data_IF_002901210383
#
_entry.id   IF_002901210383
#
_cell.length_a   1.000
_cell.length_b   1.000
_cell.length_c   1.000
_cell.angle_alpha   90.00
_cell.angle_beta   90.00
_cell.angle_gamma   90.00
#
_symmetry.space_group_name_H-M   'P 1'
#
loop_
_entity.id
_entity.type
_entity.pdbx_description
1 polymer ?
#
# COMPACT_ATOMS: atom_id res chain seq x y z
N UNK A 1 35.47 4.55 -44.25
CA UNK A 1 36.11 3.95 -43.49
C UNK A 1 36.56 5.45 -42.57
N UNK A 2 36.16 5.62 -41.18
CA UNK A 2 36.13 6.14 -39.99
C UNK A 2 35.49 7.44 -40.13
N UNK A 3 35.00 8.47 -39.31
CA UNK A 3 34.40 8.05 -37.44
C UNK A 3 33.06 8.43 -37.27
N UNK A 4 32.27 6.92 -37.83
CA UNK A 4 31.24 6.49 -36.96
C UNK A 4 31.11 6.39 -35.89
N UNK A 5 32.22 6.88 -34.88
CA UNK A 5 31.99 5.99 -33.62
C UNK A 5 31.86 7.33 -32.48
N UNK A 6 31.48 8.23 -32.68
CA UNK A 6 31.26 9.54 -31.36
C UNK A 6 29.69 9.12 -30.34
N UNK A 7 28.77 9.12 -31.57
CA UNK A 7 27.63 9.49 -31.32
C UNK A 7 26.68 8.09 -30.55
N UNK A 8 26.80 7.02 -30.12
CA UNK A 8 26.15 6.07 -30.11
C UNK A 8 26.13 5.02 -28.71
N UNK A 9 27.02 6.03 -27.52
CA UNK A 9 27.35 5.23 -26.34
C UNK A 9 26.66 5.85 -25.25
N UNK A 10 25.56 7.19 -24.86
CA UNK A 10 24.39 7.26 -24.33
C UNK A 10 23.27 6.82 -25.01
N UNK A 11 23.26 5.41 -25.09
CA UNK A 11 21.82 4.80 -24.73
C UNK A 11 21.44 4.03 -23.69
N UNK A 12 20.69 4.24 -22.57
CA UNK A 12 20.47 3.49 -21.34
C UNK A 12 20.04 4.28 -20.35
N UNK A 13 19.47 4.76 -19.42
CA UNK A 13 19.21 5.37 -18.70
C UNK A 13 17.90 5.79 -18.53
N UNK A 14 17.03 5.19 -17.62
CA UNK A 14 15.62 5.77 -17.43
C UNK A 14 14.69 6.32 -18.32
N UNK A 15 13.61 5.16 -18.70
CA UNK A 15 12.23 5.52 -19.01
C UNK A 15 11.86 6.00 -18.08
N UNK A 16 11.09 7.21 -17.84
CA UNK A 16 9.27 7.63 -17.16
C UNK A 16 8.85 9.02 -18.12
N UNK A 17 7.62 8.43 -18.96
CA UNK A 17 6.64 9.61 -19.05
C UNK A 17 6.28 9.92 -18.16
N UNK A 18 6.36 10.82 -17.27
CA UNK A 18 5.65 12.03 -16.58
C UNK A 18 4.50 12.12 -17.53
N UNK A 19 3.46 11.17 -17.63
CA UNK A 19 1.79 11.72 -18.11
C UNK A 19 1.10 12.05 -16.63
N UNK A 20 1.96 13.04 -16.09
CA UNK A 20 0.72 13.69 -15.10
C UNK A 20 -0.26 14.39 -15.92
N UNK A 21 -0.73 14.48 -16.58
CA UNK A 21 -1.95 15.49 -17.55
C UNK A 21 -2.72 14.64 -17.67
N UNK A 22 -2.88 13.24 -17.65
CA UNK A 22 -4.02 12.45 -18.03
C UNK A 22 -4.80 12.42 -16.74
N UNK A 23 -3.41 12.50 -15.71
CA UNK A 23 -4.05 12.27 -14.18
C UNK A 23 -4.73 13.62 -13.30
N UNK A 24 -4.24 14.65 -13.83
CA UNK A 24 -4.93 15.93 -13.47
C UNK A 24 -6.35 16.42 -14.32
N UNK A 25 -6.47 15.99 -15.33
CA UNK A 25 -7.64 16.10 -16.56
C UNK A 25 -9.03 15.32 -15.26
N UNK A 26 -8.78 14.42 -14.85
CA UNK A 26 -10.14 13.40 -14.54
C UNK A 26 -10.55 13.67 -13.30
N UNK A 27 -9.43 14.35 -12.25
CA UNK A 27 -10.17 15.09 -10.78
C UNK A 27 -10.53 16.41 -11.20
N UNK A 28 -10.20 17.27 -12.65
CA UNK A 28 -10.75 18.80 -12.52
C UNK A 28 -12.47 18.35 -12.92
N UNK A 29 -12.84 17.00 -13.50
CA UNK A 29 -13.94 16.93 -14.49
C UNK A 29 -15.15 16.47 -13.59
N UNK A 30 -15.04 16.50 -11.73
CA UNK A 30 -15.69 15.97 -10.85
C UNK A 30 -16.13 17.62 -10.03
N UNK A 31 -17.05 18.26 -10.73
CA UNK A 31 -17.18 19.49 -10.10
C UNK A 31 -18.51 19.34 -8.73
N UNK A 32 -18.44 20.03 -8.17
CA UNK A 32 -18.48 20.07 -6.60
C UNK A 32 -19.84 19.96 -6.24
N UNK A 33 -20.33 19.07 -5.52
CA UNK A 33 -21.69 19.49 -4.94
C UNK A 33 -21.44 20.27 -3.55
N UNK A 34 -21.57 21.46 -3.35
CA UNK A 34 -21.71 22.70 -2.47
C UNK A 34 -22.16 22.06 -0.81
N UNK A 35 -21.74 22.19 0.02
CA UNK A 35 -22.35 22.68 1.48
C UNK A 35 -21.32 23.32 1.99
N UNK A 36 -20.62 24.78 2.08
CA UNK A 36 -20.06 25.07 3.26
C UNK A 36 -19.94 24.83 4.54
N UNK A 37 -18.67 24.04 4.88
CA UNK A 37 -18.84 24.42 6.68
C UNK A 37 -16.99 24.66 6.56
N UNK A 38 -17.01 25.79 7.23
CA UNK A 38 -15.35 26.38 7.79
C UNK A 38 -14.77 25.02 8.86
N UNK A 39 -14.10 24.24 9.22
CA UNK A 39 -13.83 23.38 9.69
C UNK A 39 -12.05 22.71 9.99
N UNK A 40 -11.24 22.90 10.16
CA UNK A 40 -9.98 22.27 10.63
C UNK A 40 -9.80 20.59 10.55
N UNK A 41 -9.75 20.17 9.62
CA UNK A 41 -9.52 18.51 9.54
C UNK A 41 -9.11 18.29 8.32
N UNK A 42 -7.28 18.02 8.17
CA UNK A 42 -6.99 17.30 7.35
C UNK A 42 -7.38 15.46 7.57
N UNK A 43 -8.56 15.07 6.86
CA UNK A 43 -8.50 13.26 6.69
C UNK A 43 -8.77 13.23 5.25
N UNK A 44 -8.08 12.41 4.72
CA UNK A 44 -8.10 11.16 3.46
C UNK A 44 -6.78 10.08 4.50
N UNK A 45 -7.31 10.17 6.06
CA UNK A 45 -7.06 8.51 6.45
C UNK A 45 -8.77 8.21 6.07
N UNK A 46 -8.04 7.02 5.11
CA UNK A 46 -9.00 6.63 4.97
C UNK A 46 -9.92 5.62 5.83
N UNK A 47 -10.78 5.82 6.91
CA UNK A 47 -11.16 5.61 7.89
C UNK A 47 -12.56 4.63 7.88
N UNK A 48 -12.36 3.47 6.71
CA UNK A 48 -13.26 2.42 6.27
C UNK A 48 -13.04 1.30 7.59
N UNK A 49 -14.17 1.32 8.40
CA UNK A 49 -14.35 0.15 8.67
C UNK A 49 -13.53 -0.86 9.72
N UNK A 50 -14.07 -1.63 10.79
CA UNK A 50 -13.49 -2.62 11.56
C UNK A 50 -14.62 -3.78 11.10
N UNK A 51 -14.30 -3.76 9.57
CA UNK A 51 -15.06 -4.33 8.98
C UNK A 51 -14.86 -6.09 8.39
N UNK A 52 -15.15 -7.15 9.29
CA UNK A 52 -14.10 -8.59 8.77
C UNK A 52 -14.73 -8.78 7.59
N UNK A 53 -14.34 -8.55 6.90
CA UNK A 53 -14.09 -8.14 5.01
C UNK A 53 -12.77 -9.43 4.97
N UNK A 54 -13.26 -10.71 4.45
CA UNK A 54 -12.32 -11.77 4.49
C UNK A 54 -11.57 -11.76 3.16
N UNK A 55 -11.38 -10.58 2.71
CA UNK A 55 -10.62 -9.74 1.54
C UNK A 55 -8.89 -9.16 2.35
N UNK A 56 -8.02 -9.89 2.16
CA UNK A 56 -6.99 -9.47 2.62
C UNK A 56 -6.81 -8.26 1.30
N UNK A 57 -6.04 -7.27 1.19
CA UNK A 57 -5.19 -6.59 0.32
C UNK A 57 -3.78 -6.93 0.03
N UNK A 58 -3.51 -6.09 -0.69
CA UNK A 58 -1.84 -6.29 -0.69
C UNK A 58 -1.27 -5.31 -0.02
N UNK A 59 -1.75 -4.32 0.69
CA UNK A 59 -1.04 -3.70 1.49
C UNK A 59 -1.38 -3.88 3.02
N UNK A 60 -2.43 -4.79 3.61
CA UNK A 60 -2.73 -5.37 4.82
C UNK A 60 -1.84 -6.35 4.73
N UNK A 61 -1.69 -7.01 3.41
CA UNK A 61 -0.60 -8.65 3.78
C UNK A 61 1.20 -8.06 3.56
N UNK A 62 1.47 -7.09 3.07
CA UNK A 62 2.46 -6.59 3.30
C UNK A 62 2.73 -5.81 4.62
N UNK A 63 1.84 -5.39 5.17
CA UNK A 63 1.74 -5.10 7.31
C UNK A 63 2.14 -5.93 7.58
N UNK A 64 1.22 -7.22 7.68
CA UNK A 64 0.93 -8.39 8.25
C UNK A 64 2.54 -8.90 8.03
N UNK A 65 3.26 -9.45 7.09
CA UNK A 65 4.72 -9.66 6.64
C UNK A 65 5.46 -8.78 7.71
N UNK A 66 5.64 -7.81 7.32
CA UNK A 66 6.05 -6.78 7.96
C UNK A 66 6.34 -6.62 9.39
N UNK A 67 4.56 -7.04 10.13
CA UNK A 67 5.15 -6.99 11.66
C UNK A 67 5.12 -8.45 12.05
N UNK A 68 5.06 -9.43 11.27
CA UNK A 68 5.68 -10.79 11.62
C UNK A 68 7.12 -11.14 11.55
N UNK A 69 7.88 -10.16 10.90
CA UNK A 69 9.38 -9.71 10.92
C UNK A 69 9.80 -9.02 11.77
N UNK A 70 8.92 -7.95 12.76
CA UNK A 70 9.34 -7.40 13.25
C UNK A 70 9.13 -7.82 14.72
N UNK A 71 7.98 -8.45 14.92
CA UNK A 71 7.92 -9.92 16.20
C UNK A 71 8.17 -11.41 15.85
N UNK A 72 9.54 -11.45 16.14
CA UNK A 72 9.05 -13.24 16.59
C UNK A 72 8.54 -13.42 17.54
N UNK A 73 8.97 -15.08 17.50
CA UNK A 73 8.19 -15.88 18.24
C UNK A 73 8.25 -15.57 20.30
N UNK A 74 9.22 -15.08 20.31
CA UNK A 74 10.07 -14.67 22.02
C UNK A 74 9.15 -13.33 22.46
N UNK A 75 8.42 -12.93 21.50
CA UNK A 75 7.73 -11.19 21.74
C UNK A 75 6.41 -11.82 22.37
N UNK A 76 6.47 -11.35 23.84
CA UNK A 76 4.96 -11.43 24.61
C UNK A 76 4.09 -10.44 23.87
N UNK A 77 3.04 -10.44 23.88
CA UNK A 77 1.53 -10.08 23.12
C UNK A 77 2.07 -10.08 21.79
N UNK A 78 2.76 -11.06 21.17
CA UNK A 78 3.40 -10.68 19.47
C UNK A 78 1.84 -10.46 18.52
N UNK A 79 0.75 -11.15 18.74
CA UNK A 79 -0.43 -10.91 18.00
C UNK A 79 -1.22 -9.86 18.10
N UNK A 80 -1.05 -9.04 19.64
CA UNK A 80 -1.77 -7.72 19.61
C UNK A 80 -1.06 -6.73 19.32
N UNK A 81 0.39 -6.84 18.77
CA UNK A 81 1.15 -5.73 17.93
C UNK A 81 1.21 -6.18 16.57
N UNK A 82 1.11 -7.11 16.64
CA UNK A 82 0.54 -7.53 14.59
C UNK A 82 -0.28 -6.80 14.49
N UNK A 83 -1.59 -6.86 15.26
CA UNK A 83 -2.89 -6.53 14.92
C UNK A 83 -3.12 -4.91 14.82
N UNK A 84 -2.36 -4.40 15.62
CA UNK A 84 -2.44 -2.99 15.86
C UNK A 84 -1.36 -2.56 14.57
N UNK A 85 -0.67 -3.69 13.71
CA UNK A 85 0.24 -3.09 12.49
C UNK A 85 -0.69 -3.15 11.69
N UNK A 86 -1.99 -3.91 11.81
CA UNK A 86 -2.79 -3.85 10.26
C UNK A 86 -3.59 -3.68 10.79
N UNK A 87 -3.95 -1.87 10.63
CA UNK A 87 -5.17 -1.27 11.04
C UNK A 87 -6.76 -1.92 10.31
N UNK A 88 -8.05 -2.16 10.65
CA UNK A 88 -8.69 -3.24 10.00
C UNK A 88 -8.70 -4.67 10.20
N UNK A 89 -8.20 -5.15 10.47
CA UNK A 89 -7.62 -6.64 10.99
C UNK A 89 -7.67 -6.84 12.34
N UNK A 90 -8.43 -7.92 12.96
CA UNK A 90 -8.32 -8.27 14.26
C UNK A 90 -7.10 -9.31 14.41
N UNK A 91 -6.57 -9.49 15.88
CA UNK A 91 -5.96 -10.75 16.15
C UNK A 91 -5.79 -12.26 15.02
N UNK A 92 -7.01 -11.90 15.87
CA UNK A 92 -7.83 -13.93 14.73
C UNK A 92 -7.81 -13.89 13.26
N UNK A 93 -8.33 -12.60 12.34
CA UNK A 93 -8.18 -12.83 11.01
C UNK A 93 -6.22 -12.66 11.04
N UNK A 94 -5.80 -11.82 11.32
CA UNK A 94 -4.01 -11.84 11.35
C UNK A 94 -3.39 -13.77 11.43
N UNK A 95 -3.64 -14.34 12.56
CA UNK A 95 -3.40 -15.54 12.75
C UNK A 95 -3.70 -16.48 11.82
N UNK A 96 -5.26 -16.74 11.39
CA UNK A 96 -5.43 -17.41 10.10
C UNK A 96 -5.00 -17.23 8.72
N UNK A 97 -4.94 -16.09 8.69
CA UNK A 97 -3.81 -15.24 7.31
C UNK A 97 -2.67 -15.76 7.38
N UNK A 98 -1.88 -16.09 8.69
CA UNK A 98 -0.43 -16.11 8.48
C UNK A 98 -0.74 -17.85 8.54
N UNK A 99 -1.78 -18.78 8.86
CA UNK A 99 -1.55 -20.16 8.70
C UNK A 99 -2.13 -20.73 6.98
N UNK A 100 -2.69 -19.50 6.78
CA UNK A 100 -2.70 -20.16 5.44
C UNK A 100 -1.60 -19.79 4.51
N UNK A 101 -1.28 -18.70 4.52
CA UNK A 101 0.23 -18.10 3.86
C UNK A 101 1.21 -19.45 4.40
N UNK A 102 1.23 -19.94 5.29
CA UNK A 102 2.19 -21.30 5.57
C UNK A 102 1.87 -22.45 4.78
N UNK A 103 0.83 -22.66 4.56
CA UNK A 103 0.32 -23.83 4.19
C UNK A 103 0.33 -23.35 2.52
N UNK A 104 0.41 -22.32 1.66
CA UNK A 104 0.19 -22.13 0.30
C UNK A 104 1.60 -22.31 0.12
N UNK A 105 3.02 -22.32 0.96
CA UNK A 105 4.46 -22.45 0.87
C UNK A 105 4.87 -23.93 1.00
N UNK A 106 3.76 -24.45 1.27
CA UNK A 106 4.68 -26.14 1.83
C UNK A 106 4.25 -26.88 0.83
#
# INVERSE_FOLDING_TARGET
CSSDLINKAKSLGNEKPADSDSYSKFLKDRKPVDKRVEGVDGELVNRESGGEGSSWTSVEDVALLNALKAFPKDVAMRWEKIAAAVPGKTKAACMKRVSELKKEFR
#
